data_IF_085378297905
#
_entry.id   IF_085378297905
#
_cell.length_a   1.000
_cell.length_b   1.000
_cell.length_c   1.000
_cell.angle_alpha   90.00
_cell.angle_beta   90.00
_cell.angle_gamma   90.00
#
_symmetry.space_group_name_H-M   'P 1'
#
loop_
_entity.id
_entity.type
_entity.pdbx_description
1 polymer ?
#
# COMPACT_ATOMS: atom_id res chain seq x y z
N UNK A 1 12.11 -29.44 15.81
CA UNK A 1 11.86 -27.86 15.44
C UNK A 1 11.53 -27.47 16.49
N UNK A 2 11.98 -26.27 17.56
CA UNK A 2 11.86 -25.67 18.34
C UNK A 2 11.45 -23.80 17.52
N UNK A 3 10.24 -23.22 18.15
CA UNK A 3 10.02 -21.88 17.98
C UNK A 3 10.23 -21.23 19.40
N UNK A 4 11.02 -20.13 19.19
CA UNK A 4 11.53 -19.13 20.09
C UNK A 4 11.04 -17.78 19.63
N UNK A 5 10.72 -17.39 20.64
CA UNK A 5 10.27 -15.59 20.52
C UNK A 5 11.35 -14.82 20.34
N UNK A 6 11.38 -13.97 19.31
CA UNK A 6 12.72 -12.95 18.81
C UNK A 6 12.96 -11.54 18.88
N UNK A 7 11.45 -11.41 19.22
CA UNK A 7 11.03 -10.22 19.14
C UNK A 7 9.39 -9.93 19.11
N UNK A 8 9.10 -8.26 19.81
CA UNK A 8 7.44 -7.50 19.67
C UNK A 8 7.53 -6.06 19.10
N UNK A 9 6.54 -5.96 18.45
CA UNK A 9 6.75 -4.28 18.39
C UNK A 9 5.07 -3.78 18.66
N UNK A 10 4.72 -2.74 18.55
CA UNK A 10 3.45 -2.54 19.02
C UNK A 10 2.91 -2.67 17.60
N UNK A 11 1.17 -2.90 17.55
CA UNK A 11 0.86 -3.44 16.54
C UNK A 11 0.16 -2.33 15.68
N UNK A 12 1.22 -2.01 14.38
CA UNK A 12 0.64 -1.36 13.39
C UNK A 12 0.78 -1.87 11.99
N UNK A 13 -0.27 -1.29 11.17
CA UNK A 13 -0.84 -1.37 9.59
C UNK A 13 -1.13 -0.66 8.95
N UNK A 14 -0.81 -0.84 7.66
CA UNK A 14 -1.18 0.31 6.48
C UNK A 14 -1.88 -0.31 5.48
N UNK A 15 -2.84 -0.07 5.66
CA UNK A 15 -4.16 -0.91 4.49
C UNK A 15 -4.08 0.05 2.84
N UNK A 16 -3.34 0.12 2.10
CA UNK A 16 -3.72 0.96 0.79
C UNK A 16 -4.76 0.42 -0.23
N UNK A 17 -5.91 1.37 -0.37
CA UNK A 17 -6.71 0.63 -0.53
C UNK A 17 -7.10 1.52 -2.27
N UNK A 18 -6.79 0.72 -3.17
CA UNK A 18 -6.64 1.12 -4.46
C UNK A 18 -7.44 0.48 -6.01
N UNK A 19 -7.85 1.11 -6.85
CA UNK A 19 -7.86 0.35 -7.74
C UNK A 19 -6.90 -0.20 -8.73
N UNK A 20 -7.41 -0.70 -9.33
CA UNK A 20 -6.01 -1.03 -10.95
C UNK A 20 -5.89 -2.42 -11.23
N UNK A 21 -4.98 -3.12 -12.10
CA UNK A 21 -4.48 -4.04 -12.44
C UNK A 21 -3.37 -4.69 -11.59
N UNK A 22 -3.77 -6.11 -11.08
CA UNK A 22 -2.77 -7.11 -9.86
C UNK A 22 -1.40 -7.14 -10.24
N UNK A 23 -1.36 -7.10 -11.59
CA UNK A 23 -0.35 -7.95 -12.36
C UNK A 23 1.02 -6.62 -12.52
N UNK A 24 0.48 -5.22 -12.77
CA UNK A 24 1.18 -4.32 -12.70
C UNK A 24 1.48 -4.14 -11.37
N UNK A 25 0.51 -4.09 -10.54
CA UNK A 25 0.94 -3.68 -8.86
C UNK A 25 2.18 -4.72 -8.83
N UNK A 26 1.84 -5.69 -9.18
CA UNK A 26 2.97 -6.88 -8.50
C UNK A 26 4.46 -6.76 -9.14
N UNK A 27 4.64 -6.37 -10.08
CA UNK A 27 5.05 -5.67 -10.85
C UNK A 27 6.41 -4.48 -10.16
N UNK A 28 5.46 -3.82 -9.83
CA UNK A 28 5.86 -2.11 -9.17
C UNK A 28 6.52 -2.57 -7.64
N UNK A 29 5.41 -3.36 -7.18
CA UNK A 29 5.97 -3.76 -5.58
C UNK A 29 7.64 -4.72 -5.88
N UNK A 30 7.61 -5.64 -6.53
CA UNK A 30 8.78 -6.28 -6.51
C UNK A 30 10.11 -5.29 -6.65
N UNK A 31 10.11 -4.82 -7.76
CA UNK A 31 10.81 -3.60 -8.27
C UNK A 31 11.19 -2.55 -6.96
N UNK A 32 10.13 -1.84 -6.28
CA UNK A 32 9.62 -0.86 -5.20
C UNK A 32 10.98 -2.03 -3.61
N UNK A 33 10.20 -3.05 -3.47
CA UNK A 33 10.96 -3.94 -2.46
C UNK A 33 12.05 -4.20 -2.81
N UNK A 34 12.68 -4.73 -3.88
CA UNK A 34 14.06 -4.69 -4.10
C UNK A 34 15.19 -3.27 -3.66
N UNK A 35 14.75 -2.04 -4.18
CA UNK A 35 15.10 -1.05 -4.09
C UNK A 35 15.30 -0.91 -2.68
N UNK A 36 14.16 -1.07 -2.01
CA UNK A 36 14.17 -0.14 -0.54
C UNK A 36 14.09 -1.17 0.52
N UNK A 37 13.94 -2.53 0.56
CA UNK A 37 14.16 -3.58 1.20
C UNK A 37 12.21 -3.04 2.10
N UNK A 38 11.33 -3.12 1.16
CA UNK A 38 10.07 -3.03 1.32
C UNK A 38 9.35 -4.39 1.42
N UNK A 39 8.19 -4.66 1.87
CA UNK A 39 7.53 -5.89 2.24
C UNK A 39 6.02 -5.28 2.27
N UNK A 40 4.97 -5.82 1.35
CA UNK A 40 3.61 -5.47 1.05
C UNK A 40 2.75 -6.78 0.80
N UNK A 41 1.64 -7.10 1.29
CA UNK A 41 1.02 -7.71 0.93
C UNK A 41 -0.11 -7.52 0.13
N UNK A 42 -0.56 -8.31 -1.31
CA UNK A 42 -1.18 -7.65 -2.63
C UNK A 42 -2.13 -8.35 -2.52
N UNK A 43 -3.44 -8.00 -1.90
CA UNK A 43 -4.74 -8.73 -1.39
C UNK A 43 -5.97 -8.27 -2.82
N UNK A 44 -6.01 -8.90 -3.54
CA UNK A 44 -7.11 -8.92 -4.76
C UNK A 44 -8.56 -8.70 -4.36
N UNK A 45 -9.08 -7.49 -4.77
CA UNK A 45 -10.62 -6.98 -4.71
C UNK A 45 -11.49 -6.61 -5.43
N UNK A 46 -12.32 -6.31 -5.64
CA UNK A 46 -13.52 -5.82 -6.47
C UNK A 46 -14.09 -4.80 -5.71
N UNK A 47 -14.32 -3.73 -6.05
CA UNK A 47 -14.87 -2.43 -5.59
C UNK A 47 -16.77 -2.22 -6.30
N UNK A 48 -17.74 -3.05 -5.63
CA UNK A 48 -18.66 -2.96 -5.87
C UNK A 48 -19.52 -1.56 -5.81
N UNK A 49 -20.06 -0.51 -6.90
CA UNK A 49 -20.92 0.74 -6.32
C UNK A 49 -21.65 0.73 -7.39
N UNK A 50 -22.80 1.67 -6.79
CA UNK A 50 -24.24 1.90 -7.74
C UNK A 50 -23.74 2.12 -9.31
N UNK A 51 -23.81 1.26 -10.31
CA UNK A 51 -24.08 1.14 -12.01
C UNK A 51 -22.68 0.86 -12.13
N UNK A 52 -21.94 0.42 -10.98
CA UNK A 52 -20.11 0.16 -11.12
C UNK A 52 -19.45 -1.18 -10.97
N UNK A 53 -18.86 -1.62 -11.14
CA UNK A 53 -17.39 -2.32 -10.67
C UNK A 53 -16.08 -2.53 -11.11
N UNK A 54 -15.43 -2.40 -10.33
CA UNK A 54 -13.97 -1.81 -10.66
C UNK A 54 -13.01 -2.64 -10.03
N UNK A 55 -12.29 -3.37 -10.60
CA UNK A 55 -10.99 -4.32 -9.94
C UNK A 55 -9.83 -3.41 -9.42
N UNK A 56 -9.41 -4.15 -8.38
CA UNK A 56 -8.72 -3.16 -7.25
C UNK A 56 -8.07 -4.01 -6.53
N UNK A 57 -7.46 -3.63 -4.90
CA UNK A 57 -6.46 -4.32 -4.27
C UNK A 57 -6.26 -3.45 -3.17
N UNK A 58 -6.37 -4.18 -1.93
CA UNK A 58 -5.67 -3.73 -0.79
C UNK A 58 -4.13 -4.08 -0.77
N UNK A 59 -3.36 -3.19 -0.58
CA UNK A 59 -2.25 -3.64 -0.40
C UNK A 59 -1.58 -3.35 1.41
N UNK A 60 -1.55 -4.26 1.49
CA UNK A 60 -1.38 -4.27 3.00
C UNK A 60 0.72 -4.20 3.26
N UNK A 61 0.68 -2.86 4.63
CA UNK A 61 2.10 -3.39 5.22
C UNK A 61 1.53 -3.48 6.67
N UNK A 62 2.55 -4.19 7.34
CA UNK A 62 2.69 -4.14 8.74
C UNK A 62 3.88 -3.89 9.51
N UNK A 63 4.00 -3.31 10.60
CA UNK A 63 5.20 -3.08 11.41
C UNK A 63 5.91 -4.65 11.83
N UNK A 64 7.05 -5.11 10.95
CA UNK A 64 7.30 -6.36 11.47
C UNK A 64 8.11 -6.33 12.16
N UNK A 65 8.28 -7.04 13.57
CA UNK A 65 9.02 -7.48 14.59
C UNK A 65 10.60 -7.53 14.22
N UNK A 66 10.39 -8.76 13.08
CA UNK A 66 11.85 -8.68 12.20
C UNK A 66 12.80 -7.78 12.30
N UNK A 67 11.85 -6.50 11.85
CA UNK A 67 13.14 -4.95 11.23
C UNK A 67 11.97 -4.02 12.00
N UNK A 68 12.34 -3.96 12.97
CA UNK A 68 11.73 -2.91 13.27
C UNK A 68 11.81 -1.28 12.99
N UNK A 69 11.05 -0.65 12.97
CA UNK A 69 11.79 0.44 12.35
C UNK A 69 11.04 1.96 13.57
N UNK A 70 11.19 3.27 13.27
CA UNK A 70 10.03 4.50 13.47
C UNK A 70 9.07 4.08 13.19
N UNK A 71 7.73 4.40 13.46
CA UNK A 71 6.65 4.86 12.62
C UNK A 71 7.01 6.11 11.87
N UNK A 72 7.01 6.97 12.06
CA UNK A 72 7.39 8.44 11.39
C UNK A 72 7.76 7.86 10.13
N UNK A 73 9.11 7.00 10.35
CA UNK A 73 9.95 6.60 8.83
C UNK A 73 8.91 5.33 7.87
N UNK A 74 8.10 5.02 9.01
CA UNK A 74 7.23 3.66 8.25
C UNK A 74 5.84 4.35 7.55
N UNK A 75 5.82 5.17 8.13
CA UNK A 75 4.50 5.80 7.44
C UNK A 75 5.10 7.27 5.87
N UNK A 76 6.13 7.37 6.26
CA UNK A 76 6.88 7.53 4.85
C UNK A 76 7.15 7.13 3.78
N UNK A 77 7.79 5.77 3.98
CA UNK A 77 8.18 4.66 2.96
C UNK A 77 6.95 4.31 2.34
N UNK A 78 5.99 4.12 3.58
CA UNK A 78 4.68 3.58 2.62
C UNK A 78 3.38 4.72 1.72
N UNK A 79 3.54 6.13 2.45
CA UNK A 79 3.12 6.74 1.68
C UNK A 79 4.06 6.93 -0.02
N UNK A 80 5.18 7.25 -0.06
CA UNK A 80 6.17 6.71 -1.10
C UNK A 80 5.84 5.76 -2.02
N UNK A 81 5.37 4.44 -1.51
CA UNK A 81 4.90 3.32 -2.25
C UNK A 81 4.06 3.64 -2.58
N UNK A 82 2.85 4.22 -1.64
CA UNK A 82 1.05 4.28 -2.37
C UNK A 82 1.09 5.43 -3.77
N UNK A 83 1.95 6.53 -3.66
CA UNK A 83 1.99 7.46 -4.82
C UNK A 83 2.78 7.05 -6.31
N UNK A 84 4.00 6.20 -5.74
CA UNK A 84 4.36 5.27 -7.14
C UNK A 84 3.35 4.48 -7.57
N UNK A 85 3.05 3.37 -6.58
CA UNK A 85 1.81 2.47 -6.70
C UNK A 85 0.61 3.12 -8.05
N UNK A 86 -0.11 4.33 -7.40
CA UNK A 86 -0.76 5.17 -7.91
C UNK A 86 -0.55 5.11 -9.69
N UNK A 87 0.59 5.90 -9.30
CA UNK A 87 1.45 6.86 -10.90
C UNK A 87 1.33 5.30 -11.98
N UNK A 88 2.17 4.25 -10.75
CA UNK A 88 2.05 2.99 -12.42
C UNK A 88 0.43 2.59 -12.68
N UNK A 89 -0.39 2.25 -11.67
CA UNK A 89 -2.06 2.09 -11.81
C UNK A 89 -2.50 3.33 -12.43
N UNK A 90 -2.11 4.21 -13.49
CA UNK A 90 -2.53 5.15 -13.86
C UNK A 90 -3.77 5.61 -12.86
N UNK A 91 -4.04 5.45 -11.80
CA UNK A 91 -5.06 5.95 -10.45
C UNK A 91 -4.75 7.16 -9.85
N UNK A 92 -5.66 8.17 -9.89
CA UNK A 92 -5.36 9.26 -9.43
C UNK A 92 -5.73 9.50 -7.68
N UNK A 93 -5.99 8.81 -7.10
CA UNK A 93 -6.28 8.58 -5.70
C UNK A 93 -6.34 7.11 -5.27
N UNK A 94 -5.93 6.91 -4.11
CA UNK A 94 -6.24 6.01 -2.95
C UNK A 94 -6.35 6.18 -1.55
N UNK A 95 -6.39 5.21 -0.52
CA UNK A 95 -6.81 5.76 0.43
C UNK A 95 -5.66 5.07 1.72
N UNK A 96 -5.09 5.65 2.30
CA UNK A 96 -4.65 4.58 3.44
C UNK A 96 -5.42 4.49 4.70
N UNK A 97 -5.87 3.25 4.98
CA UNK A 97 -6.50 3.16 6.24
C UNK A 97 -5.18 2.57 7.06
N UNK A 98 -5.10 3.24 8.78
CA UNK A 98 -4.07 2.96 9.42
C UNK A 98 -5.29 2.25 11.07
N UNK A 99 -4.28 1.93 11.66
CA UNK A 99 -5.21 1.41 13.44
C UNK A 99 -5.70 2.55 14.10
N UNK A 100 -5.29 4.45 13.73
CA UNK A 100 -5.85 5.27 14.18
C UNK A 100 -6.68 6.20 13.57
N UNK A 101 -6.36 6.29 12.35
CA UNK A 101 -6.98 6.91 10.94
C UNK A 101 -7.05 6.45 9.48
N UNK A 102 -7.44 7.02 8.72
CA UNK A 102 -7.66 6.81 7.17
C UNK A 102 -7.73 8.11 6.71
N UNK A 103 -6.95 8.20 5.74
CA UNK A 103 -6.59 8.98 4.72
C UNK A 103 -6.53 9.26 3.57
N UNK A 104 -7.61 9.70 2.80
CA UNK A 104 -8.27 10.03 0.90
C UNK A 104 -6.74 11.10 0.91
N UNK A 105 -6.16 10.21 -0.59
CA UNK A 105 -5.64 11.49 -1.21
C UNK A 105 -6.18 11.08 -2.41
N UNK A 106 -5.76 12.23 -3.07
CA UNK A 106 -6.03 12.41 -4.38
C UNK A 106 -5.15 13.60 -5.27
N UNK A 107 -4.48 13.49 -6.87
CA UNK A 107 -3.75 14.18 -7.45
C UNK A 107 -4.35 15.06 -7.99
N UNK A 108 -3.59 16.40 -7.51
CA UNK A 108 -4.39 17.88 -8.26
C UNK A 108 -3.84 18.23 -9.98
N UNK A 109 -2.77 16.80 -9.92
CA UNK A 109 -2.96 16.95 -11.67
C UNK A 109 -3.84 16.45 -12.68
N UNK A 110 -4.24 17.35 -13.46
CA UNK A 110 -5.05 16.91 -14.55
C UNK A 110 -5.09 15.73 -15.68
N UNK A 111 -5.77 15.13 -15.39
CA UNK A 111 -6.05 13.67 -16.56
C UNK A 111 -5.83 13.47 -17.73
N UNK A 112 -5.60 14.96 -18.20
CA UNK A 112 -5.24 14.87 -19.62
C UNK A 112 -4.54 16.58 -19.76
N UNK A 113 -3.48 16.76 -19.89
CA UNK A 113 -2.73 17.85 -20.33
C UNK A 113 -3.45 18.52 -21.76
N UNK A 114 -3.87 18.91 -21.78
CA UNK A 114 -4.58 19.57 -23.41
C UNK A 114 -3.27 19.57 -24.40
#
# INVERSE_FOLDING_TARGET
MKYIDKGTVETQYWNIHIAGDIQTAREYTRKFAFKYGFCVQLIPCEYIYTGGLESGMCARIIQYPRFPKEEVYLNRDVLNYAKGLAEELCQKSFTIERNNDTIYYESDEPLHKK
#
